data_IF_194089559524
#
_entry.id   IF_194089559524
#
_cell.length_a   1.000
_cell.length_b   1.000
_cell.length_c   1.000
_cell.angle_alpha   90.00
_cell.angle_beta   90.00
_cell.angle_gamma   90.00
#
_symmetry.space_group_name_H-M   'P 1'
#
loop_
_entity.id
_entity.type
_entity.pdbx_description
1 polymer ?
#
# COMPACT_ATOMS: atom_id res chain seq x y z
N UNK A 1 50.47 12.96 4.38
CA UNK A 1 48.78 13.03 4.95
C UNK A 1 47.65 12.51 4.27
N UNK A 2 46.65 11.90 4.74
CA UNK A 2 45.71 11.49 4.65
C UNK A 2 44.73 12.42 4.00
N UNK A 3 44.24 11.77 2.82
CA UNK A 3 42.91 12.76 2.44
C UNK A 3 41.82 12.06 3.06
N UNK A 4 40.93 12.99 4.12
CA UNK A 4 39.56 12.94 4.38
C UNK A 4 39.17 13.09 3.36
N UNK A 5 38.48 11.86 2.96
CA UNK A 5 37.01 11.97 2.45
C UNK A 5 36.03 12.46 3.30
N UNK A 6 35.80 13.77 3.33
CA UNK A 6 34.72 14.07 3.91
C UNK A 6 33.44 13.93 2.72
N UNK A 7 33.04 12.88 2.51
CA UNK A 7 31.63 12.38 2.20
C UNK A 7 30.73 12.95 3.35
N UNK A 8 30.06 14.21 3.46
CA UNK A 8 29.14 14.41 4.63
C UNK A 8 28.10 13.18 4.43
N UNK A 9 27.52 12.56 5.41
CA UNK A 9 26.62 11.49 5.62
C UNK A 9 25.56 11.79 4.56
N UNK A 10 25.61 11.01 3.18
CA UNK A 10 24.39 11.35 2.70
C UNK A 10 23.71 10.39 3.45
N UNK A 11 22.17 11.08 4.39
CA UNK A 11 21.44 10.71 5.40
C UNK A 11 20.30 9.75 4.24
N UNK A 12 21.04 8.88 3.03
CA UNK A 12 19.86 8.05 2.66
C UNK A 12 18.26 8.59 3.02
N UNK A 13 17.58 9.10 2.43
CA UNK A 13 16.40 9.82 3.49
C UNK A 13 15.62 8.36 3.53
N UNK A 14 15.85 7.71 4.79
CA UNK A 14 14.86 6.60 5.57
C UNK A 14 13.69 6.30 5.13
N UNK A 15 12.88 7.67 4.89
CA UNK A 15 11.37 7.65 5.07
C UNK A 15 11.19 8.64 3.57
N UNK A 16 10.28 8.50 3.09
CA UNK A 16 9.55 9.36 2.43
C UNK A 16 8.39 10.37 3.02
N UNK A 17 7.68 11.32 2.81
CA UNK A 17 6.67 11.96 2.74
C UNK A 17 5.64 12.20 1.65
N UNK A 18 5.11 12.00 1.84
CA UNK A 18 3.71 12.55 0.75
C UNK A 18 2.63 13.17 1.51
N UNK A 19 2.39 14.36 0.54
CA UNK A 19 1.44 15.14 0.70
C UNK A 19 0.27 15.03 -0.54
N UNK A 20 -1.15 14.39 -0.28
CA UNK A 20 -1.83 14.15 -1.09
C UNK A 20 -3.28 14.97 -1.12
N UNK A 21 -4.17 14.82 -1.75
CA UNK A 21 -5.70 15.31 -0.96
C UNK A 21 -5.95 14.21 -0.18
N UNK A 22 -5.47 13.21 0.60
CA UNK A 22 -5.92 12.72 1.52
C UNK A 22 -5.13 13.19 2.53
N UNK A 23 -4.30 13.92 2.21
CA UNK A 23 -3.56 14.40 3.58
C UNK A 23 -2.33 14.42 3.54
N UNK A 24 -1.53 14.54 4.86
CA UNK A 24 -0.07 14.31 4.80
C UNK A 24 0.67 12.83 5.56
N UNK A 25 1.49 12.32 5.02
CA UNK A 25 1.76 10.36 5.16
C UNK A 25 2.91 10.80 5.42
N UNK A 26 3.87 9.82 6.16
CA UNK A 26 5.09 9.10 6.02
C UNK A 26 5.20 7.96 6.19
N UNK A 27 6.27 7.08 5.09
CA UNK A 27 6.31 5.96 4.83
C UNK A 27 7.66 5.40 4.63
N UNK A 28 8.02 4.27 4.99
CA UNK A 28 8.72 3.33 5.39
C UNK A 28 9.41 1.86 4.60
N UNK A 29 10.47 1.58 4.23
CA UNK A 29 10.15 -0.14 4.21
C UNK A 29 10.54 -1.10 5.17
N UNK A 30 10.31 -1.97 5.21
CA UNK A 30 9.94 -2.81 6.32
C UNK A 30 11.05 -3.29 7.14
N UNK A 31 12.39 -2.91 6.34
CA UNK A 31 13.68 -3.61 6.17
C UNK A 31 14.45 -2.69 7.76
N UNK A 32 13.23 -1.35 7.49
CA UNK A 32 13.80 -0.17 8.67
C UNK A 32 13.19 0.02 9.47
N UNK A 33 11.91 -1.00 10.21
CA UNK A 33 10.88 -0.89 11.19
C UNK A 33 11.79 -0.95 12.69
N UNK A 34 12.15 0.44 13.06
CA UNK A 34 12.85 0.72 14.16
C UNK A 34 12.53 1.63 15.01
N UNK A 35 11.27 2.57 14.42
CA UNK A 35 11.14 3.81 15.23
C UNK A 35 9.55 3.79 15.49
N UNK A 36 8.90 4.19 16.92
CA UNK A 36 8.07 4.35 17.61
C UNK A 36 6.80 4.83 16.76
N UNK A 37 7.02 6.19 16.21
CA UNK A 37 6.29 7.02 15.51
C UNK A 37 5.68 6.41 14.34
N UNK A 38 4.54 5.99 14.20
CA UNK A 38 3.61 5.53 12.87
C UNK A 38 3.83 5.68 11.70
N UNK A 39 4.87 4.92 11.47
CA UNK A 39 5.08 4.76 9.52
C UNK A 39 4.53 3.48 8.95
N UNK A 40 3.79 3.83 7.57
CA UNK A 40 3.43 2.59 7.34
C UNK A 40 4.22 2.38 6.36
N UNK A 41 4.17 0.48 6.08
CA UNK A 41 5.01 0.20 5.17
C UNK A 41 4.36 0.09 3.61
N UNK A 42 2.91 0.12 3.71
CA UNK A 42 1.65 -0.08 3.20
C UNK A 42 1.01 1.13 2.37
N UNK A 43 0.91 1.05 0.83
CA UNK A 43 1.00 2.25 0.70
C UNK A 43 -0.46 1.84 -0.43
N UNK A 44 -1.15 2.85 -1.03
CA UNK A 44 -2.42 3.32 -2.00
C UNK A 44 -1.99 4.13 -2.76
N UNK A 45 -2.32 4.10 -4.00
CA UNK A 45 -1.70 4.79 -5.32
C UNK A 45 -2.32 4.22 -6.34
N UNK A 46 -1.92 5.46 -7.77
CA UNK A 46 -3.01 5.28 -8.91
C UNK A 46 -1.54 4.69 -9.72
N UNK A 47 -2.15 3.40 -10.13
CA UNK A 47 -1.47 3.41 -11.40
C UNK A 47 -0.91 4.34 -12.74
N UNK A 48 -0.14 5.02 -13.19
CA UNK A 48 0.28 5.75 -14.32
C UNK A 48 0.00 5.00 -15.49
N UNK A 49 -0.37 3.76 -15.45
CA UNK A 49 -0.81 3.32 -17.08
C UNK A 49 -2.26 3.06 -17.07
N UNK A 50 -3.05 2.59 -15.98
CA UNK A 50 -4.02 2.21 -15.95
C UNK A 50 -5.02 3.15 -15.48
N UNK A 51 -4.26 3.97 -14.79
CA UNK A 51 -4.92 4.92 -13.87
C UNK A 51 -6.25 3.88 -12.43
N UNK A 52 -6.16 3.15 -12.49
CA UNK A 52 -6.80 2.54 -11.41
C UNK A 52 -6.36 2.49 -9.96
N UNK A 53 -6.80 2.52 -9.13
CA UNK A 53 -6.55 2.17 -7.88
C UNK A 53 -5.61 0.98 -7.53
N UNK A 54 -4.02 0.86 -6.82
CA UNK A 54 -3.49 -0.34 -6.79
C UNK A 54 -3.14 -0.43 -5.38
N UNK A 55 -2.54 -1.16 -4.96
CA UNK A 55 -1.99 -1.28 -3.47
C UNK A 55 -0.81 -2.14 -3.41
N UNK A 56 0.24 -1.38 -2.66
CA UNK A 56 1.42 -2.56 -2.62
C UNK A 56 2.44 -2.14 -0.92
N UNK A 57 3.04 -3.21 -0.91
CA UNK A 57 3.99 -2.68 0.60
C UNK A 57 5.29 -2.50 -0.25
N UNK A 58 5.71 -1.05 0.21
CA UNK A 58 7.06 -0.56 0.43
C UNK A 58 8.14 -1.70 0.54
N UNK A 59 9.23 -1.99 -0.20
CA UNK A 59 10.46 -2.78 -0.26
C UNK A 59 11.71 -2.18 -0.17
N UNK A 60 11.51 -0.60 -1.06
CA UNK A 60 12.82 0.27 -1.06
C UNK A 60 12.31 1.53 -1.42
N UNK A 61 12.77 2.75 -0.86
CA UNK A 61 13.13 4.02 -0.85
C UNK A 61 14.34 4.09 -2.16
N UNK A 62 14.29 5.08 -3.29
CA UNK A 62 15.17 5.09 -3.97
C UNK A 62 15.06 6.35 -4.27
N UNK A 63 16.20 7.69 -3.75
CA UNK A 63 16.11 9.00 -4.15
C UNK A 63 17.92 9.04 -5.40
N UNK A 64 17.52 9.59 -6.36
CA UNK A 64 18.18 10.05 -7.51
C UNK A 64 18.71 11.54 -7.37
N UNK A 65 18.40 12.79 -6.37
CA UNK A 65 18.43 13.78 -6.07
C UNK A 65 17.37 14.31 -6.88
N UNK A 66 16.58 14.09 -8.32
CA UNK A 66 16.06 14.80 -8.89
C UNK A 66 13.93 14.39 -8.65
N UNK A 67 14.02 12.88 -8.24
CA UNK A 67 12.81 12.48 -7.62
C UNK A 67 12.65 11.03 -7.28
N UNK A 68 12.05 10.63 -6.61
CA UNK A 68 12.00 9.45 -5.62
C UNK A 68 10.95 8.63 -6.23
N UNK A 69 10.94 7.60 -5.84
CA UNK A 69 10.50 6.13 -6.45
C UNK A 69 10.52 5.42 -5.12
N UNK A 70 9.75 4.47 -5.11
CA UNK A 70 8.98 3.20 -4.31
C UNK A 70 9.48 2.21 -5.06
N UNK A 71 10.50 1.09 -4.77
CA UNK A 71 9.96 -0.27 -4.95
C UNK A 71 8.82 -1.10 -4.06
N UNK A 72 8.07 -1.54 -5.02
CA UNK A 72 7.10 -1.85 -4.25
C UNK A 72 6.48 -3.41 -4.37
N UNK A 73 6.25 -4.35 -3.54
CA UNK A 73 5.51 -5.82 -3.99
C UNK A 73 3.68 -5.49 -3.92
N UNK A 74 3.65 -4.61 -5.06
CA UNK A 74 2.18 -4.78 -5.81
C UNK A 74 1.20 -5.99 -5.45
N UNK A 75 0.31 -5.30 -4.75
CA UNK A 75 -1.03 -6.61 -4.52
C UNK A 75 -1.50 -6.62 -6.03
N UNK A 76 -2.21 -8.08 -6.46
CA UNK A 76 -2.86 -8.39 -7.07
C UNK A 76 -4.58 -8.62 -6.68
N UNK A 77 -5.08 -8.01 -7.06
CA UNK A 77 -6.27 -8.17 -6.16
C UNK A 77 -7.62 -9.21 -6.99
N UNK A 78 -8.85 -9.76 -6.19
CA UNK A 78 -9.61 -10.14 -6.96
C UNK A 78 -10.30 -9.03 -7.20
N UNK A 79 -11.21 -8.54 -8.21
CA UNK A 79 -12.05 -8.08 -8.42
C UNK A 79 -13.59 -8.09 -7.32
N UNK A 80 -13.96 -7.06 -6.71
CA UNK A 80 -14.79 -7.19 -5.84
C UNK A 80 -16.08 -7.77 -6.55
N UNK A 81 -16.39 -8.04 -7.72
CA UNK A 81 -17.52 -8.47 -8.20
C UNK A 81 -17.17 -9.89 -8.96
N UNK A 82 -16.22 -10.23 -8.25
CA UNK A 82 -15.69 -12.20 -8.65
C UNK A 82 -16.30 -12.10 -7.11
N UNK A 83 -15.72 -12.10 -6.06
CA UNK A 83 -15.25 -11.93 -4.40
C UNK A 83 -17.22 -11.78 -4.15
N UNK A 84 -18.32 -10.94 -4.52
CA UNK A 84 -19.31 -11.21 -4.35
C UNK A 84 -20.45 -12.61 -4.96
N UNK A 85 -19.67 -12.78 -6.13
CA UNK A 85 -20.30 -14.27 -7.05
C UNK A 85 -20.20 -15.36 -6.20
N UNK A 86 -19.09 -15.32 -5.80
CA UNK A 86 -18.23 -16.44 -4.99
C UNK A 86 -19.55 -16.84 -2.99
N UNK A 87 -19.75 -15.53 -2.65
CA UNK A 87 -20.41 -15.66 -1.45
C UNK A 87 -21.75 -15.95 -2.54
N UNK A 88 -22.33 -15.49 -3.29
CA UNK A 88 -23.84 -15.66 -3.47
C UNK A 88 -24.41 -17.24 -4.31
N UNK A 89 -23.08 -17.93 -4.28
CA UNK A 89 -23.19 -19.16 -4.55
C UNK A 89 -23.12 -20.31 -3.57
N UNK A 90 -22.43 -19.55 -2.18
CA UNK A 90 -22.24 -20.68 -0.93
C UNK A 90 -23.15 -20.57 -0.03
N UNK A 91 -24.17 -20.04 -0.57
CA UNK A 91 -25.57 -19.73 0.65
C UNK A 91 -25.04 -19.30 2.01
N UNK A 92 -24.82 -17.98 1.97
CA UNK A 92 -24.55 -17.36 3.20
C UNK A 92 -25.72 -17.03 4.53
N UNK A 93 -25.34 -17.13 5.97
CA UNK A 93 -26.30 -16.73 6.56
C UNK A 93 -26.76 -15.59 6.67
N UNK A 94 -27.99 -15.06 6.47
CA UNK A 94 -28.84 -13.57 7.04
C UNK A 94 -27.82 -12.47 7.48
N UNK A 95 -26.90 -13.02 8.23
CA UNK A 95 -26.57 -12.25 9.36
C UNK A 95 -25.13 -11.87 8.31
N UNK A 96 -24.35 -12.98 8.50
CA UNK A 96 -23.20 -12.67 7.23
C UNK A 96 -23.58 -11.92 5.80
N UNK A 97 -23.76 -11.71 5.19
CA UNK A 97 -25.05 -10.88 4.41
C UNK A 97 -25.32 -9.63 4.52
N UNK A 98 -25.82 -9.79 5.85
CA UNK A 98 -26.19 -7.86 6.46
C UNK A 98 -24.32 -7.54 6.39
N UNK A 99 -23.85 -8.30 7.00
CA UNK A 99 -22.39 -7.85 7.36
C UNK A 99 -21.23 -7.02 6.12
N UNK A 100 -21.65 -8.14 4.91
CA UNK A 100 -21.42 -8.09 3.77
C UNK A 100 -22.22 -6.61 3.24
N UNK A 101 -23.19 -6.70 2.84
CA UNK A 101 -23.96 -5.30 2.50
C UNK A 101 -23.21 -4.23 3.40
N UNK A 102 -23.08 -4.37 4.94
CA UNK A 102 -22.17 -2.87 5.28
C UNK A 102 -20.85 -2.94 5.20
N UNK A 103 -20.23 -4.20 4.57
CA UNK A 103 -18.62 -4.36 4.04
C UNK A 103 -18.98 -3.15 2.42
N UNK A 104 -20.18 -3.38 1.79
CA UNK A 104 -20.39 -2.80 0.78
C UNK A 104 -20.31 -1.53 0.31
N UNK A 105 -21.30 -0.61 1.51
CA UNK A 105 -21.42 0.55 1.91
C UNK A 105 -20.36 1.00 2.59
N UNK A 106 -18.86 0.55 2.85
CA UNK A 106 -17.62 1.08 3.37
C UNK A 106 -17.00 1.29 1.59
N UNK A 107 -16.05 2.55 1.95
CA UNK A 107 -15.26 2.75 0.69
C UNK A 107 -15.12 2.07 -0.31
N UNK A 108 -14.72 1.84 -1.70
CA UNK A 108 -14.58 0.55 -2.59
C UNK A 108 -13.43 0.09 -2.41
N UNK A 109 -12.62 0.33 -1.62
CA UNK A 109 -11.20 -0.34 -1.55
C UNK A 109 -10.60 -1.32 -0.69
N UNK A 110 -11.13 -2.16 -1.06
CA UNK A 110 -10.80 -3.36 0.03
C UNK A 110 -11.19 -4.68 -1.28
N UNK A 111 -10.00 -4.84 -1.47
CA UNK A 111 -8.92 -5.98 -2.04
C UNK A 111 -9.07 -7.06 -1.58
N UNK A 112 -9.04 -8.27 -1.92
CA UNK A 112 -8.64 -9.71 -1.47
C UNK A 112 -7.51 -9.82 -2.53
N UNK A 113 -6.45 -10.18 -1.85
CA UNK A 113 -4.74 -10.07 -2.56
C UNK A 113 -4.79 -11.77 -2.96
N UNK A 114 -4.51 -11.92 -4.19
CA UNK A 114 -4.81 -13.08 -4.78
C UNK A 114 -3.17 -13.43 -5.24
N UNK A 115 -2.57 -12.41 -5.45
CA UNK A 115 -1.19 -12.87 -6.08
C UNK A 115 -0.24 -11.41 -5.77
N UNK A 116 1.36 -11.23 -5.75
CA UNK A 116 2.12 -10.28 -5.77
C UNK A 116 3.45 -10.33 -6.71
N UNK A 117 3.55 -8.84 -7.29
CA UNK A 117 4.70 -8.62 -8.33
C UNK A 117 5.36 -7.49 -7.90
N UNK A 118 6.41 -7.35 -8.31
CA UNK A 118 7.14 -6.08 -8.02
C UNK A 118 7.11 -4.84 -9.22
N UNK A 119 6.76 -3.86 -8.55
CA UNK A 119 6.22 -2.57 -9.24
C UNK A 119 7.58 -1.74 -9.00
N UNK A 120 7.60 -0.19 -9.70
CA UNK A 120 8.30 0.37 -9.76
C UNK A 120 7.26 1.82 -9.54
N UNK A 121 7.27 2.69 -8.21
CA UNK A 121 6.58 3.63 -8.14
C UNK A 121 6.55 4.70 -7.69
N UNK A 122 6.38 5.70 -8.85
CA UNK A 122 6.90 7.28 -8.79
C UNK A 122 6.22 8.36 -7.42
N UNK A 123 6.95 8.15 -6.70
CA UNK A 123 6.33 9.32 -4.60
C UNK A 123 4.90 9.81 -5.44
N UNK A 124 5.08 10.86 -6.49
CA UNK A 124 3.88 11.41 -7.02
C UNK A 124 2.21 10.64 -7.07
N UNK A 125 2.55 9.53 -7.58
CA UNK A 125 1.33 8.26 -7.48
C UNK A 125 0.87 7.85 -6.42
N UNK A 126 1.64 7.68 -5.23
CA UNK A 126 1.41 7.69 -3.40
C UNK A 126 -0.35 8.59 -3.26
N UNK A 127 -0.91 8.02 -2.92
CA UNK A 127 -2.10 8.73 -2.21
C UNK A 127 -2.35 8.53 -0.91
N UNK A 128 -2.32 7.62 -0.12
CA UNK A 128 -2.36 7.10 1.39
C UNK A 128 -2.21 5.84 1.82
N UNK A 129 -1.89 5.56 2.80
CA UNK A 129 -1.46 4.59 3.71
C UNK A 129 -2.73 3.67 3.16
N UNK A 130 -2.07 2.26 3.16
CA UNK A 130 -3.38 1.33 3.54
C UNK A 130 -2.92 0.28 4.05
N UNK A 131 -3.90 -0.24 4.73
CA UNK A 131 -4.67 -1.38 6.10
C UNK A 131 -4.03 -2.82 5.53
N UNK A 132 -3.55 -3.89 6.19
CA UNK A 132 -3.67 -4.94 6.27
C UNK A 132 -4.76 -5.40 6.89
N UNK A 133 -5.59 -6.79 6.56
CA UNK A 133 -6.43 -7.49 7.32
C UNK A 133 -5.73 -8.89 7.05
N UNK A 134 -6.38 -9.69 8.00
CA UNK A 134 -6.28 -11.03 7.99
C UNK A 134 -7.72 -11.87 8.55
N UNK A 135 -7.95 -12.64 7.45
CA UNK A 135 -9.26 -13.62 7.52
C UNK A 135 -9.28 -14.85 7.21
N UNK A 136 -9.59 -15.53 8.04
CA UNK A 136 -9.60 -16.71 7.41
C UNK A 136 -8.41 -16.81 6.42
N UNK A 137 -6.86 -17.03 6.76
CA UNK A 137 -5.68 -16.84 6.02
C UNK A 137 -5.70 -15.89 4.87
N UNK A 138 -7.02 -15.63 4.48
CA UNK A 138 -7.21 -14.59 3.23
C UNK A 138 -6.66 -13.31 3.72
N UNK A 139 -5.80 -12.58 2.94
CA UNK A 139 -5.24 -11.27 3.21
C UNK A 139 -6.40 -10.38 2.20
N UNK A 140 -6.74 -9.05 3.24
CA UNK A 140 -7.25 -8.02 2.32
C UNK A 140 -6.41 -6.38 2.79
N UNK A 141 -6.73 -5.84 1.64
CA UNK A 141 -5.88 -4.29 2.11
C UNK A 141 -6.67 -3.76 1.64
N UNK A 142 -6.89 -2.27 2.64
CA UNK A 142 -7.84 -1.08 2.36
C UNK A 142 -6.88 -0.07 2.45
N UNK A 143 -7.47 0.68 1.96
CA UNK A 143 -7.50 2.49 1.90
C UNK A 143 -7.54 2.77 3.49
N UNK A 144 -6.29 3.58 4.19
CA UNK A 144 -6.50 4.17 4.99
C UNK A 144 -6.74 5.84 4.95
N UNK A 145 -8.03 6.30 5.41
CA UNK A 145 -8.99 7.41 6.14
C UNK A 145 -7.66 7.80 6.78
#
# INVERSE_FOLDING_TARGET
MPFKSVMPPSYCRKRCKVSSSFGNFVFSAPSYCGAKTTVSNLICYTDPLTKSLTFGQIEMIVDNGTCKHLIVKEFILEPMTELMKSVRRQGISRVAYEVLKQCQSLPPFIGKVTDKIQSIVPLENVMCPAIKLKINDATYVLMSK
#
